data_IF_147642696705
#
_entry.id   IF_147642696705
#
_cell.length_a   1.000
_cell.length_b   1.000
_cell.length_c   1.000
_cell.angle_alpha   90.00
_cell.angle_beta   90.00
_cell.angle_gamma   90.00
#
_symmetry.space_group_name_H-M   'P 1'
#
loop_
_entity.id
_entity.type
_entity.pdbx_description
1 polymer ?
#
# COMPACT_ATOMS: atom_id res chain seq x y z
N UNK A 1 -23.63 -58.98 -86.83
CA UNK A 1 -21.73 -59.55 -86.74
C UNK A 1 -21.74 -57.63 -86.34
N UNK A 2 -21.31 -58.22 -85.22
CA UNK A 2 -20.89 -56.67 -84.29
C UNK A 2 -19.75 -56.30 -84.08
N UNK A 3 -19.18 -55.44 -85.06
CA UNK A 3 -17.15 -55.03 -84.55
C UNK A 3 -17.56 -53.81 -83.13
N UNK A 4 -16.59 -54.01 -82.39
CA UNK A 4 -16.32 -53.42 -81.44
C UNK A 4 -15.15 -52.54 -81.87
N UNK A 5 -15.09 -51.03 -81.83
CA UNK A 5 -14.00 -50.20 -81.64
C UNK A 5 -13.88 -49.66 -80.41
N UNK A 6 -12.98 -49.58 -79.83
CA UNK A 6 -12.06 -49.24 -78.48
C UNK A 6 -11.89 -47.05 -79.04
N UNK A 7 -12.57 -46.69 -78.44
CA UNK A 7 -12.00 -45.17 -77.65
C UNK A 7 -10.82 -44.88 -77.15
N UNK A 8 -10.43 -44.00 -77.90
CA UNK A 8 -9.15 -43.85 -77.37
C UNK A 8 -8.93 -42.19 -76.78
N UNK A 9 -9.17 -42.36 -75.56
CA UNK A 9 -8.85 -41.05 -74.73
C UNK A 9 -7.80 -40.46 -74.37
N UNK A 10 -7.11 -39.96 -74.95
CA UNK A 10 -5.73 -38.85 -74.55
C UNK A 10 -5.99 -37.74 -74.82
N UNK A 11 -5.96 -37.16 -73.67
CA UNK A 11 -6.21 -35.80 -73.43
C UNK A 11 -4.75 -35.37 -73.34
N UNK A 12 -4.30 -34.31 -73.70
CA UNK A 12 -2.74 -33.65 -73.72
C UNK A 12 -3.01 -32.82 -72.26
N UNK A 13 -1.84 -33.55 -71.38
CA UNK A 13 -1.71 -32.54 -70.56
C UNK A 13 -0.72 -31.27 -70.77
N UNK A 14 -1.20 -30.40 -70.59
CA UNK A 14 -0.73 -28.99 -71.72
C UNK A 14 -0.27 -28.43 -70.01
N UNK A 15 1.15 -28.63 -70.42
CA UNK A 15 2.06 -28.27 -69.00
C UNK A 15 2.53 -26.85 -69.25
N UNK A 16 1.87 -25.49 -68.64
CA UNK A 16 2.08 -24.38 -69.01
C UNK A 16 3.58 -24.06 -67.90
N UNK A 17 4.54 -23.20 -68.36
CA UNK A 17 5.15 -23.15 -67.49
C UNK A 17 4.61 -21.62 -66.40
N UNK A 18 3.67 -21.20 -66.94
CA UNK A 18 3.01 -19.74 -66.02
C UNK A 18 2.65 -20.40 -64.64
N UNK A 19 2.02 -21.37 -65.03
CA UNK A 19 1.05 -21.90 -63.36
C UNK A 19 2.54 -22.67 -62.20
N UNK A 20 3.30 -23.39 -62.66
CA UNK A 20 4.15 -23.13 -61.71
C UNK A 20 5.39 -22.34 -61.17
N UNK A 21 5.55 -21.41 -61.75
CA UNK A 21 5.93 -19.70 -61.49
C UNK A 21 4.94 -19.29 -60.22
N UNK A 22 3.78 -19.20 -60.33
CA UNK A 22 3.00 -18.61 -59.46
C UNK A 22 2.58 -19.56 -58.58
N UNK A 23 2.78 -21.03 -58.14
CA UNK A 23 2.56 -21.66 -56.81
C UNK A 23 4.21 -21.45 -55.90
N UNK A 24 5.38 -20.85 -57.15
CA UNK A 24 6.37 -21.42 -56.64
C UNK A 24 6.54 -19.84 -55.62
N UNK A 25 5.69 -18.53 -56.11
CA UNK A 25 6.05 -17.32 -55.59
C UNK A 25 5.25 -17.25 -54.35
N UNK A 26 3.70 -18.17 -54.83
CA UNK A 26 2.71 -18.55 -53.67
C UNK A 26 3.49 -18.51 -52.28
N UNK A 27 3.91 -20.25 -52.29
CA UNK A 27 4.96 -20.82 -51.29
C UNK A 27 6.10 -19.77 -50.50
N UNK A 28 6.71 -18.99 -51.26
CA UNK A 28 7.89 -18.06 -51.01
C UNK A 28 7.47 -17.35 -50.06
N UNK A 29 5.90 -16.75 -50.73
CA UNK A 29 5.02 -15.82 -49.56
C UNK A 29 4.48 -16.27 -48.25
N UNK A 30 3.56 -17.17 -48.19
CA UNK A 30 4.00 -18.15 -47.43
C UNK A 30 5.01 -18.56 -46.24
N UNK A 31 5.65 -18.97 -46.53
CA UNK A 31 7.48 -19.24 -46.17
C UNK A 31 7.26 -17.73 -45.39
N UNK A 32 7.87 -16.38 -46.24
CA UNK A 32 8.03 -15.14 -45.51
C UNK A 32 6.80 -14.82 -44.38
N UNK A 33 5.73 -15.04 -44.67
CA UNK A 33 4.58 -14.92 -43.71
C UNK A 33 5.14 -15.62 -42.12
N UNK A 34 5.18 -16.66 -42.49
CA UNK A 34 5.58 -17.56 -40.84
C UNK A 34 6.74 -16.93 -40.37
N UNK A 35 7.90 -16.58 -40.81
CA UNK A 35 8.53 -15.55 -40.35
C UNK A 35 8.50 -14.54 -39.26
N UNK A 36 7.93 -13.65 -39.75
CA UNK A 36 6.93 -12.77 -39.01
C UNK A 36 5.96 -12.91 -38.15
N UNK A 37 6.38 -13.44 -37.00
CA UNK A 37 5.96 -13.97 -35.78
C UNK A 37 6.85 -13.38 -34.84
N UNK A 38 7.92 -13.31 -34.86
CA UNK A 38 8.80 -12.13 -34.08
C UNK A 38 8.83 -10.84 -34.32
N UNK A 39 7.92 -10.24 -35.17
CA UNK A 39 7.62 -8.51 -35.57
C UNK A 39 6.17 -8.38 -35.33
N UNK A 40 5.59 -9.58 -34.13
CA UNK A 40 4.40 -9.71 -33.87
C UNK A 40 4.70 -7.74 -33.10
N UNK A 41 3.29 -6.84 -32.94
CA UNK A 41 2.91 -5.52 -32.18
C UNK A 41 2.48 -6.17 -30.42
N UNK A 42 2.73 -5.66 -29.68
CA UNK A 42 2.53 -5.79 -28.26
C UNK A 42 3.92 -6.69 -27.48
N UNK A 43 3.28 -6.31 -26.32
CA UNK A 43 4.20 -7.00 -25.22
C UNK A 43 4.06 -8.43 -25.12
N UNK A 44 4.84 -9.40 -24.89
CA UNK A 44 4.92 -11.06 -24.87
C UNK A 44 5.83 -11.40 -23.85
N UNK A 45 6.04 -12.54 -23.54
CA UNK A 45 6.94 -12.83 -22.54
C UNK A 45 7.95 -13.54 -23.10
N UNK A 46 8.78 -12.91 -23.52
CA UNK A 46 10.37 -14.27 -23.73
C UNK A 46 10.41 -15.33 -23.56
N UNK A 47 11.19 -16.38 -23.78
CA UNK A 47 11.49 -17.25 -23.38
C UNK A 47 12.71 -17.62 -23.83
N UNK A 48 13.85 -17.88 -23.20
CA UNK A 48 13.64 -17.87 -21.41
C UNK A 48 13.31 -16.12 -21.32
N UNK A 49 13.15 -15.64 -20.00
CA UNK A 49 12.89 -14.42 -19.67
C UNK A 49 14.02 -13.57 -19.50
N UNK A 50 15.03 -12.56 -20.17
CA UNK A 50 15.89 -11.84 -19.81
C UNK A 50 15.59 -10.84 -19.63
N UNK A 51 16.75 -9.76 -18.55
CA UNK A 51 16.55 -8.72 -18.67
C UNK A 51 18.17 -7.94 -18.98
N UNK A 52 18.22 -7.12 -19.67
CA UNK A 52 19.16 -5.99 -20.07
C UNK A 52 20.01 -5.35 -18.98
N UNK A 53 21.00 -5.84 -18.59
CA UNK A 53 22.19 -5.49 -17.48
C UNK A 53 22.59 -4.87 -17.84
N UNK A 54 23.84 -4.22 -19.26
CA UNK A 54 24.54 -3.43 -19.79
C UNK A 54 23.74 -3.37 -21.40
N UNK A 55 23.92 -1.67 -21.48
CA UNK A 55 23.94 -1.43 -23.00
C UNK A 55 24.58 -0.73 -23.71
N UNK A 56 24.99 -1.02 -24.57
CA UNK A 56 26.16 -0.24 -25.48
C UNK A 56 25.60 0.99 -25.79
N UNK A 57 26.41 2.53 -26.23
CA UNK A 57 26.07 3.76 -25.93
C UNK A 57 25.06 3.82 -27.86
N UNK A 58 25.21 2.80 -28.60
CA UNK A 58 24.42 2.22 -29.31
C UNK A 58 22.33 1.91 -29.29
N UNK A 59 22.63 1.69 -28.32
CA UNK A 59 21.44 0.96 -27.68
C UNK A 59 21.50 -0.76 -27.48
N UNK A 60 22.66 -1.24 -27.80
CA UNK A 60 22.55 -2.65 -28.05
C UNK A 60 23.15 -3.51 -26.94
N UNK A 61 22.22 -4.67 -26.22
CA UNK A 61 22.52 -4.86 -25.07
C UNK A 61 23.82 -5.77 -25.28
N UNK A 62 24.58 -5.74 -24.00
CA UNK A 62 25.72 -6.81 -24.13
C UNK A 62 25.78 -7.41 -23.19
N UNK A 63 25.54 -7.17 -21.60
CA UNK A 63 24.90 -8.73 -21.30
C UNK A 63 23.33 -8.57 -20.64
N UNK A 64 23.03 -9.61 -20.72
CA UNK A 64 21.40 -10.41 -20.49
C UNK A 64 21.56 -11.36 -18.97
N UNK A 65 20.70 -10.87 -18.02
CA UNK A 65 20.62 -11.55 -16.78
C UNK A 65 19.35 -12.71 -17.27
N UNK A 66 19.58 -13.69 -17.30
CA UNK A 66 18.03 -14.66 -17.57
C UNK A 66 17.55 -14.93 -15.85
N UNK A 67 16.19 -14.85 -15.90
CA UNK A 67 15.52 -14.70 -14.88
C UNK A 67 14.55 -15.62 -14.29
N UNK A 68 14.79 -15.97 -13.11
CA UNK A 68 14.40 -17.44 -12.18
C UNK A 68 12.46 -17.55 -13.11
N UNK A 69 12.29 -18.75 -13.93
CA UNK A 69 10.83 -18.72 -14.11
C UNK A 69 10.12 -19.69 -12.59
N UNK A 70 9.63 -19.56 -11.44
CA UNK A 70 9.04 -20.50 -11.06
C UNK A 70 7.54 -20.77 -11.22
N UNK A 71 6.99 -22.10 -11.07
CA UNK A 71 5.67 -22.74 -11.22
C UNK A 71 5.10 -22.36 -9.69
N UNK A 72 3.58 -21.51 -10.30
CA UNK A 72 2.82 -21.48 -8.63
C UNK A 72 2.17 -22.97 -8.75
N UNK A 73 2.98 -23.45 -7.53
CA UNK A 73 1.98 -24.75 -7.05
C UNK A 73 2.06 -24.78 -6.02
N UNK A 74 1.33 -26.02 -4.71
CA UNK A 74 1.00 -25.63 -3.88
C UNK A 74 1.85 -25.61 -2.93
N UNK A 75 3.18 -26.36 -2.93
CA UNK A 75 4.47 -25.87 -2.29
C UNK A 75 4.74 -24.81 -1.93
N UNK A 76 4.72 -23.99 -3.24
CA UNK A 76 5.41 -22.89 -3.59
C UNK A 76 4.93 -21.72 -2.98
N UNK A 77 3.69 -21.54 -2.81
CA UNK A 77 2.46 -21.12 -2.02
C UNK A 77 2.53 -20.98 -0.59
N UNK A 78 2.49 -22.28 -0.17
CA UNK A 78 2.90 -22.53 1.33
C UNK A 78 4.11 -21.91 2.14
N UNK A 79 5.25 -21.90 0.67
CA UNK A 79 6.69 -21.25 1.54
C UNK A 79 6.54 -19.95 1.53
N UNK A 80 6.28 -19.46 0.42
CA UNK A 80 6.10 -17.79 0.45
C UNK A 80 4.99 -17.23 1.56
N UNK A 81 3.95 -17.66 1.84
CA UNK A 81 2.90 -17.57 3.17
C UNK A 81 3.62 -17.36 4.57
N UNK A 82 4.63 -18.72 4.15
CA UNK A 82 5.47 -19.24 5.70
C UNK A 82 6.37 -17.88 6.22
N UNK A 83 7.44 -17.65 4.59
CA UNK A 83 8.13 -17.03 4.49
C UNK A 83 7.28 -15.25 5.06
N UNK A 84 6.07 -15.02 4.69
CA UNK A 84 5.61 -13.41 5.04
C UNK A 84 5.37 -13.74 6.75
N UNK A 85 4.81 -14.79 6.95
CA UNK A 85 4.32 -14.75 8.33
C UNK A 85 5.62 -14.23 9.22
N UNK A 86 6.67 -14.89 8.69
CA UNK A 86 8.05 -14.79 9.66
C UNK A 86 8.48 -13.04 9.72
N UNK A 87 8.45 -12.53 8.44
CA UNK A 87 8.63 -11.34 8.47
C UNK A 87 7.49 -10.35 8.86
N UNK A 88 6.04 -10.65 9.09
CA UNK A 88 5.29 -10.06 9.42
C UNK A 88 5.24 -10.31 10.97
N UNK A 89 5.65 -11.52 11.96
CA UNK A 89 5.89 -11.45 13.13
C UNK A 89 7.12 -10.95 13.58
N UNK A 90 7.45 -9.93 13.37
CA UNK A 90 8.66 -8.95 13.68
C UNK A 90 8.18 -8.31 14.70
N UNK A 91 8.49 -8.48 16.11
CA UNK A 91 8.06 -8.23 17.36
C UNK A 91 7.68 -6.68 17.21
N UNK A 92 6.70 -6.03 17.71
CA UNK A 92 6.84 -4.51 18.02
C UNK A 92 7.63 -4.60 19.53
N UNK A 93 8.78 -3.37 19.32
CA UNK A 93 9.74 -3.35 20.04
C UNK A 93 8.69 -3.08 21.79
N UNK A 94 9.41 -4.16 22.80
CA UNK A 94 8.74 -3.66 24.23
C UNK A 94 8.55 -3.00 24.51
N UNK A 95 9.18 -2.00 24.42
CA UNK A 95 9.52 -0.08 24.94
C UNK A 95 8.53 0.61 24.24
N UNK A 96 7.79 0.24 23.18
CA UNK A 96 5.89 0.21 22.88
C UNK A 96 4.81 0.08 23.65
N UNK A 97 4.83 -0.72 24.40
CA UNK A 97 3.88 -1.53 25.13
C UNK A 97 4.49 -0.65 26.44
N UNK A 98 3.01 0.00 27.39
CA UNK A 98 3.50 0.57 28.56
C UNK A 98 2.13 0.24 29.00
N UNK A 99 2.03 0.34 30.57
CA UNK A 99 0.83 0.50 31.64
C UNK A 99 0.57 2.20 31.26
N UNK A 100 -0.74 2.76 31.45
CA UNK A 100 -0.73 4.22 32.16
C UNK A 100 -0.02 4.24 33.67
N UNK A 101 0.73 5.29 33.60
CA UNK A 101 1.05 5.79 35.10
C UNK A 101 0.33 6.78 35.48
N UNK A 102 -0.39 7.31 35.31
CA UNK A 102 -1.52 8.39 35.03
C UNK A 102 -0.94 9.63 34.58
N UNK A 103 -1.59 10.66 35.11
CA UNK A 103 -1.36 11.93 34.02
C UNK A 103 -0.23 13.04 34.64
N UNK A 104 1.00 13.23 34.38
CA UNK A 104 1.75 14.09 35.06
C UNK A 104 1.62 15.34 34.46
N UNK A 105 1.33 15.95 35.35
CA UNK A 105 1.44 17.83 34.92
C UNK A 105 3.01 18.27 34.16
N UNK A 106 2.61 19.02 33.86
CA UNK A 106 4.08 19.86 32.98
C UNK A 106 4.13 21.09 32.70
N UNK A 107 5.15 21.51 32.09
CA UNK A 107 5.03 23.49 31.55
C UNK A 107 3.86 23.33 30.46
N UNK A 108 3.13 24.59 30.68
CA UNK A 108 2.20 25.02 30.03
C UNK A 108 0.86 24.21 30.32
N UNK A 109 0.57 23.47 30.84
CA UNK A 109 -0.78 22.96 31.83
C UNK A 109 -1.44 23.88 32.45
N UNK A 110 -2.77 24.17 32.58
CA UNK A 110 -3.44 25.21 33.16
C UNK A 110 -4.18 24.68 34.17
N UNK A 111 -3.64 24.89 35.23
CA UNK A 111 -4.26 24.58 36.66
C UNK A 111 -5.72 25.24 37.08
N UNK A 112 -6.51 24.41 37.55
CA UNK A 112 -7.80 25.29 38.48
C UNK A 112 -7.78 25.31 39.66
N UNK A 113 -7.58 25.63 40.43
CA UNK A 113 -7.01 25.97 42.11
C UNK A 113 -7.93 26.47 42.63
N UNK A 114 -8.86 25.89 43.28
CA UNK A 114 -10.01 26.24 44.68
C UNK A 114 -9.57 26.31 46.14
N UNK A 115 -9.92 27.15 46.54
CA UNK A 115 -9.83 27.05 47.46
C UNK A 115 -11.52 27.64 48.78
N UNK A 116 -11.62 26.60 49.31
CA UNK A 116 -13.01 26.36 50.05
C UNK A 116 -12.93 27.76 50.57
N UNK A 117 -14.02 28.32 50.89
CA UNK A 117 -14.11 29.59 51.76
C UNK A 117 -13.61 30.67 51.75
N UNK A 118 -13.01 30.92 50.58
CA UNK A 118 -12.15 32.37 50.26
C UNK A 118 -12.16 32.57 48.67
N UNK A 119 -13.17 33.36 48.55
CA UNK A 119 -13.64 33.72 47.24
C UNK A 119 -12.47 34.15 46.40
N UNK A 120 -11.71 35.29 47.07
CA UNK A 120 -10.50 35.95 46.83
C UNK A 120 -9.91 35.16 46.01
N UNK A 121 -9.47 34.43 46.12
CA UNK A 121 -8.46 33.48 45.23
C UNK A 121 -9.27 33.20 43.88
N UNK A 122 -10.47 33.19 43.75
CA UNK A 122 -11.22 32.99 42.12
C UNK A 122 -10.92 34.18 41.52
N UNK A 123 -11.01 35.40 41.79
CA UNK A 123 -10.25 36.36 41.01
C UNK A 123 -8.74 36.92 40.66
N UNK A 124 -7.90 35.86 41.38
CA UNK A 124 -6.60 35.58 40.45
C UNK A 124 -6.25 34.36 39.22
N UNK A 125 -7.49 33.60 39.37
CA UNK A 125 -7.65 32.72 38.35
C UNK A 125 -7.79 33.41 37.28
N UNK A 126 -8.26 34.45 37.17
CA UNK A 126 -8.82 35.54 35.84
C UNK A 126 -10.04 34.67 36.19
N UNK A 127 -10.87 35.88 34.96
CA UNK A 127 -12.27 35.65 34.46
C UNK A 127 -12.67 35.03 32.95
N UNK A 128 -13.63 34.13 33.23
CA UNK A 128 -13.88 33.71 31.51
C UNK A 128 -13.85 34.48 30.25
N UNK A 129 -13.16 34.48 29.88
CA UNK A 129 -13.38 35.65 28.58
C UNK A 129 -14.65 35.24 27.49
N UNK A 130 -15.23 35.82 26.79
CA UNK A 130 -16.81 35.60 26.55
C UNK A 130 -16.50 35.11 24.77
N UNK A 131 -15.17 35.40 24.41
CA UNK A 131 -15.03 34.86 22.67
C UNK A 131 -13.84 34.38 23.29
N UNK A 132 -13.11 33.57 23.31
CA UNK A 132 -11.90 32.67 23.64
C UNK A 132 -12.00 31.82 22.34
N UNK A 133 -10.62 32.19 21.51
CA UNK A 133 -10.62 30.81 20.59
C UNK A 133 -9.68 29.46 21.28
N UNK A 134 -10.45 28.90 20.07
CA UNK A 134 -9.43 27.28 20.81
C UNK A 134 -8.12 27.44 21.12
N UNK A 135 -7.45 28.09 20.91
CA UNK A 135 -5.86 28.67 21.21
C UNK A 135 -5.49 29.13 22.60
N UNK A 136 -6.74 29.98 23.18
CA UNK A 136 -6.51 30.78 24.39
C UNK A 136 -6.34 29.84 25.50
N UNK A 137 -5.40 29.89 26.44
CA UNK A 137 -5.45 29.11 28.04
C UNK A 137 -6.98 29.34 28.56
N UNK A 138 -7.47 27.85 28.87
CA UNK A 138 -8.53 28.17 30.08
C UNK A 138 -8.14 29.10 31.34
N UNK A 139 -9.07 29.84 32.11
CA UNK A 139 -8.62 30.53 32.89
C UNK A 139 -8.11 29.38 33.92
N UNK A 140 -6.94 30.26 34.64
CA UNK A 140 -6.71 29.50 36.11
C UNK A 140 -4.60 29.99 36.12
N UNK A 141 -3.96 28.88 36.57
CA UNK A 141 -2.65 29.03 37.24
C UNK A 141 -1.62 27.78 35.95
N UNK A 142 -1.44 28.95 35.58
CA UNK A 142 -0.32 28.18 34.28
C UNK A 142 0.96 27.81 34.75
N UNK A 143 1.55 26.59 34.47
CA UNK A 143 2.87 25.85 35.28
C UNK A 143 3.65 26.58 33.85
N UNK A 144 4.68 27.45 34.56
CA UNK A 144 6.02 27.76 33.90
C UNK A 144 6.91 27.40 33.25
N UNK A 145 7.13 27.77 32.40
CA UNK A 145 8.55 26.64 32.01
C UNK A 145 9.84 26.18 32.18
N UNK A 146 9.68 26.60 33.53
CA UNK A 146 10.68 25.87 34.66
C UNK A 146 9.81 24.50 35.87
N UNK A 147 8.45 24.67 35.20
CA UNK A 147 7.87 23.49 35.68
C UNK A 147 7.46 24.20 36.92
N UNK A 148 7.16 24.92 37.68
CA UNK A 148 6.40 25.11 38.89
C UNK A 148 5.25 26.46 38.94
N UNK A 149 4.67 26.24 39.55
CA UNK A 149 3.30 27.52 39.60
C UNK A 149 3.15 28.49 40.58
N UNK A 150 2.71 29.57 40.32
CA UNK A 150 2.96 30.47 41.39
C UNK A 150 1.57 31.00 42.06
N UNK A 151 0.84 30.69 43.39
CA UNK A 151 0.06 31.14 44.07
C UNK A 151 -0.16 31.76 45.00
N UNK A 152 -1.48 32.88 45.09
CA UNK A 152 -1.47 34.14 46.20
C UNK A 152 -0.79 33.14 47.90
N UNK A 153 -0.51 34.18 47.92
CA UNK A 153 -0.16 33.38 49.54
C UNK A 153 1.18 32.78 50.03
N UNK A 154 1.69 31.91 49.08
CA UNK A 154 2.80 30.88 48.63
C UNK A 154 4.09 31.89 47.96
N UNK A 155 4.81 31.97 49.43
CA UNK A 155 6.03 32.82 48.98
C UNK A 155 7.25 32.25 48.11
N UNK A 156 7.31 30.77 47.76
CA UNK A 156 7.89 30.13 47.00
C UNK A 156 6.69 29.41 45.98
N UNK A 157 7.26 29.56 44.87
CA UNK A 157 6.94 28.92 43.61
C UNK A 157 6.89 27.38 43.77
N UNK A 158 5.26 26.71 43.66
CA UNK A 158 5.08 25.13 44.10
C UNK A 158 6.12 24.50 42.51
N UNK A 159 6.85 23.21 42.59
CA UNK A 159 7.11 22.72 41.99
C UNK A 159 5.75 21.88 41.32
N UNK A 160 5.21 22.26 39.99
CA UNK A 160 4.32 20.93 39.67
C UNK A 160 4.78 20.11 38.80
N UNK A 161 5.86 20.53 37.61
CA UNK A 161 6.24 19.24 36.73
C UNK A 161 6.46 18.00 37.40
N UNK A 162 6.04 17.34 36.72
CA UNK A 162 6.79 15.78 36.70
C UNK A 162 5.11 15.16 38.57
N UNK A 163 4.65 15.83 38.86
CA UNK A 163 3.61 15.45 40.19
C UNK A 163 2.33 15.40 39.56
N UNK A 164 1.85 14.55 40.10
CA UNK A 164 0.20 14.43 40.13
C UNK A 164 -0.92 15.51 40.45
N UNK A 165 -2.36 15.65 39.88
CA UNK A 165 -2.69 17.09 40.69
C UNK A 165 -3.15 16.88 41.74
N UNK A 166 -3.28 15.91 42.66
CA UNK A 166 -3.39 15.16 44.03
C UNK A 166 -2.22 15.76 44.63
N UNK A 167 -0.97 15.68 44.48
CA UNK A 167 0.48 15.54 44.76
C UNK A 167 0.35 17.50 45.12
N UNK A 168 0.13 18.27 44.01
CA UNK A 168 0.53 19.60 44.13
C UNK A 168 -0.89 20.25 44.96
N UNK A 169 -1.99 19.22 45.06
CA UNK A 169 -2.87 20.10 45.51
C UNK A 169 -2.27 19.71 47.28
N UNK A 170 -1.97 18.66 47.80
CA UNK A 170 -1.62 18.48 49.20
C UNK A 170 -0.07 19.61 49.36
N UNK A 171 0.90 19.88 48.17
CA UNK A 171 1.81 20.64 48.58
C UNK A 171 1.00 22.14 49.20
N UNK A 172 0.28 22.63 48.10
CA UNK A 172 -0.85 23.84 48.05
C UNK A 172 -1.35 24.04 49.69
N UNK A 173 -1.58 23.34 50.09
CA UNK A 173 -2.56 23.13 51.35
C UNK A 173 -1.45 22.96 52.17
N UNK A 174 -0.54 22.33 52.67
CA UNK A 174 1.01 22.51 53.31
C UNK A 174 1.00 23.83 53.23
N UNK A 175 1.24 24.34 52.13
CA UNK A 175 2.04 26.16 52.55
C UNK A 175 0.74 27.24 53.14
N UNK A 176 -0.18 26.64 52.73
CA UNK A 176 -1.37 27.51 52.58
C UNK A 176 -2.04 27.17 54.14
N UNK A 177 -1.32 26.39 55.39
CA UNK A 177 -1.88 26.30 56.49
C UNK A 177 -0.66 27.09 57.46
N UNK A 178 0.30 27.39 56.66
CA UNK A 178 1.29 28.97 57.50
C UNK A 178 0.58 29.89 57.83
N UNK A 179 -0.61 30.63 56.64
CA UNK A 179 -1.60 31.49 56.99
C UNK A 179 -3.14 31.18 57.14
N UNK A 180 -3.46 30.46 56.74
CA UNK A 180 -5.11 29.83 56.89
C UNK A 180 -5.09 29.05 58.05
N UNK A 181 -6.09 28.73 58.55
CA UNK A 181 -6.57 27.93 59.67
C UNK A 181 -7.68 26.22 58.62
N UNK A 182 -6.99 25.71 58.32
CA UNK A 182 -7.67 24.43 57.88
C UNK A 182 -7.81 24.82 56.34
N UNK A 183 -7.55 25.35 55.42
CA UNK A 183 -7.50 25.75 53.99
C UNK A 183 -7.95 23.93 53.35
N UNK A 184 -8.89 24.14 52.72
CA UNK A 184 -9.41 22.86 51.88
C UNK A 184 -9.39 23.57 50.19
N UNK A 185 -8.69 22.67 49.45
CA UNK A 185 -7.98 23.22 48.79
C UNK A 185 -8.11 21.74 47.22
N UNK A 186 -8.85 22.27 46.19
CA UNK A 186 -9.36 21.34 45.16
C UNK A 186 -8.32 21.70 44.27
N UNK A 187 -7.64 20.64 43.31
CA UNK A 187 -6.37 21.04 42.06
C UNK A 187 -7.13 20.07 40.78
N UNK A 188 -7.32 20.63 40.03
CA UNK A 188 -8.21 20.31 38.53
C UNK A 188 -7.05 20.45 37.34
N UNK A 189 -7.51 19.64 36.42
CA UNK A 189 -6.16 20.22 35.30
C UNK A 189 -7.44 21.34 34.66
N UNK A 190 -7.54 22.36 34.15
CA UNK A 190 -8.45 23.15 33.46
C UNK A 190 -8.03 23.40 32.11
N UNK A 191 -6.73 23.00 31.48
CA UNK A 191 -6.24 22.90 30.16
C UNK A 191 -5.22 22.17 30.00
N UNK A 192 -4.73 20.54 29.57
CA UNK A 192 -3.75 20.04 29.14
C UNK A 192 -2.90 20.79 28.00
N UNK A 193 -1.92 21.02 28.23
CA UNK A 193 -0.89 21.41 27.05
C UNK A 193 0.47 21.05 27.41
N UNK A 194 0.95 20.16 28.39
CA UNK A 194 2.10 20.02 28.05
C UNK A 194 2.42 19.06 27.27
N UNK A 195 1.60 18.23 26.87
CA UNK A 195 2.07 16.87 25.64
C UNK A 195 1.03 16.65 24.89
N UNK A 196 1.54 16.55 23.29
CA UNK A 196 0.96 16.37 22.18
C UNK A 196 1.75 15.21 21.30
N UNK A 197 0.82 14.49 20.33
CA UNK A 197 1.50 13.50 19.80
C UNK A 197 0.30 14.01 18.63
N UNK A 198 1.65 13.74 17.54
CA UNK A 198 1.13 14.10 15.80
C UNK A 198 0.45 12.96 15.01
N UNK A 199 -0.76 13.79 14.19
CA UNK A 199 -1.27 11.86 13.50
C UNK A 199 -1.51 12.57 12.58
N UNK A 200 -0.97 11.85 11.27
CA UNK A 200 -1.05 12.21 9.91
C UNK A 200 -0.85 11.12 9.22
N UNK A 201 -1.07 11.42 7.63
CA UNK A 201 -1.41 10.42 6.82
C UNK A 201 -3.29 9.91 6.69
N UNK A 202 -3.59 8.76 6.73
CA UNK A 202 -4.87 8.23 6.52
C UNK A 202 -5.53 8.10 7.12
N UNK A 203 -5.46 8.91 8.17
CA UNK A 203 -6.92 9.33 9.44
C UNK A 203 -7.97 10.72 8.86
N UNK A 204 -9.11 10.06 9.35
CA UNK A 204 -9.86 11.31 8.94
C UNK A 204 -9.77 13.07 9.15
N UNK A 205 -9.08 13.12 10.11
CA UNK A 205 -8.35 14.57 10.76
C UNK A 205 -7.24 14.36 11.36
N UNK A 206 -6.21 14.40 10.76
CA UNK A 206 -4.72 14.15 10.88
C UNK A 206 -4.66 15.93 11.63
N UNK A 207 -3.68 16.03 12.49
CA UNK A 207 -3.28 17.07 13.28
C UNK A 207 -2.61 16.33 14.86
N UNK A 208 -2.30 17.21 15.55
CA UNK A 208 -2.40 17.40 17.08
C UNK A 208 -3.15 16.72 17.86
N UNK A 209 -2.72 15.89 18.50
CA UNK A 209 -3.94 15.68 19.45
C UNK A 209 -3.12 15.64 20.98
N UNK A 210 -3.98 16.44 22.15
CA UNK A 210 -3.60 16.95 23.26
C UNK A 210 -3.59 15.56 24.32
N UNK A 211 -2.36 14.88 25.39
CA UNK A 211 -2.15 14.15 25.62
C UNK A 211 -3.27 15.05 27.29
N UNK A 212 -4.07 13.76 27.75
CA UNK A 212 -4.68 14.23 28.98
C UNK A 212 -4.96 13.13 30.20
N UNK A 213 -5.67 13.12 30.97
CA UNK A 213 -5.84 11.97 31.86
C UNK A 213 -6.28 10.44 31.15
N UNK A 214 -6.83 10.78 30.10
CA UNK A 214 -7.05 9.23 29.30
C UNK A 214 -5.85 8.92 28.71
N UNK A 215 -5.62 7.66 29.15
CA UNK A 215 -4.12 7.25 28.54
C UNK A 215 -3.95 7.33 26.90
N UNK A 216 -3.09 8.13 26.31
CA UNK A 216 -2.97 8.12 24.87
C UNK A 216 -2.38 6.98 24.31
N UNK A 217 -2.86 6.00 23.97
CA UNK A 217 -2.58 4.86 23.14
C UNK A 217 -2.69 4.79 21.40
N UNK A 218 -2.29 3.88 20.55
CA UNK A 218 -2.41 4.32 19.33
C UNK A 218 -3.77 4.51 19.05
N UNK A 219 -4.55 3.41 19.32
CA UNK A 219 -6.07 3.26 19.24
C UNK A 219 -6.60 4.18 19.69
N UNK A 220 -6.05 5.34 20.81
CA UNK A 220 -7.09 6.46 21.18
C UNK A 220 -6.95 7.33 20.45
N UNK A 221 -5.13 7.66 19.81
CA UNK A 221 -4.80 9.07 19.16
C UNK A 221 -5.50 8.43 17.61
N UNK A 222 -5.50 7.59 17.00
CA UNK A 222 -6.44 7.30 15.65
C UNK A 222 -7.82 7.68 16.23
N UNK A 223 -8.16 7.37 17.16
CA UNK A 223 -10.16 7.72 17.13
C UNK A 223 -10.39 8.88 17.54
N UNK A 224 -9.39 9.65 18.26
CA UNK A 224 -9.16 11.20 17.69
C UNK A 224 -9.31 11.87 16.81
N UNK A 225 -8.47 11.09 15.89
CA UNK A 225 -8.29 11.75 14.78
C UNK A 225 -9.48 11.51 14.17
N UNK A 226 -10.60 11.19 14.43
CA UNK A 226 -11.92 10.65 13.52
C UNK A 226 -11.47 8.76 12.94
N UNK A 227 -10.86 8.09 13.14
CA UNK A 227 -11.03 7.21 12.88
C UNK A 227 -10.05 6.58 11.26
N UNK A 228 -9.57 5.50 11.07
CA UNK A 228 -8.72 5.59 9.54
C UNK A 228 -9.44 5.65 8.87
N UNK A 229 -9.17 6.48 7.63
CA UNK A 229 -9.45 6.95 6.09
C UNK A 229 -9.90 5.83 5.73
N UNK A 230 -10.86 5.42 4.73
CA UNK A 230 -11.42 4.17 3.81
C UNK A 230 -9.76 3.77 3.15
N UNK A 231 -8.86 4.63 2.42
CA UNK A 231 -7.56 4.54 2.15
C UNK A 231 -6.86 3.55 2.92
N UNK A 232 -6.67 3.75 3.94
CA UNK A 232 -5.77 3.61 4.93
C UNK A 232 -5.07 2.37 4.83
N UNK A 233 -4.02 1.82 5.08
CA UNK A 233 -3.20 0.73 4.91
C UNK A 233 -2.65 0.73 6.62
N UNK A 234 -3.62 -0.08 6.83
CA UNK A 234 -3.77 -0.38 8.77
C UNK A 234 -2.53 -1.66 8.73
N UNK A 235 -1.80 -1.91 8.28
CA UNK A 235 -0.16 -2.62 7.90
C UNK A 235 0.75 -1.76 8.03
N UNK A 236 0.45 -1.01 7.52
CA UNK A 236 1.15 0.21 7.94
C UNK A 236 1.68 1.19 8.10
N UNK A 237 1.48 1.12 9.66
CA UNK A 237 1.20 2.76 10.79
C UNK A 237 3.04 2.55 11.03
N UNK A 238 3.24 3.63 11.41
CA UNK A 238 4.69 4.21 11.90
C UNK A 238 4.83 5.06 12.62
N UNK A 239 5.04 4.74 14.14
CA UNK A 239 5.38 5.28 15.06
C UNK A 239 7.02 6.15 15.61
N UNK A 240 6.96 7.67 14.99
CA UNK A 240 8.67 7.79 14.79
C UNK A 240 8.48 8.73 16.39
N UNK A 241 9.56 7.88 17.12
CA UNK A 241 9.78 8.11 18.66
C UNK A 241 11.67 8.77 18.56
N UNK A 242 11.66 10.16 19.42
CA UNK A 242 13.08 10.37 19.39
C UNK A 242 13.98 10.23 17.52
N UNK A 243 13.39 10.30 16.47
CA UNK A 243 13.84 10.17 15.39
C UNK A 243 13.90 8.39 14.99
N UNK A 244 13.23 7.52 15.84
CA UNK A 244 13.64 5.97 15.74
C UNK A 244 11.92 5.95 15.39
N UNK A 245 11.96 5.22 14.14
CA UNK A 245 10.60 4.58 13.16
C UNK A 245 10.75 3.12 13.75
N UNK A 246 9.28 3.29 14.26
CA UNK A 246 8.55 1.47 14.60
C UNK A 246 7.70 1.25 13.77
N UNK A 247 7.83 0.46 12.76
CA UNK A 247 6.70 -0.03 11.89
C UNK A 247 5.72 -1.06 13.00
N UNK A 248 4.35 -0.46 12.41
CA UNK A 248 3.29 -1.32 13.52
C UNK A 248 2.66 -1.95 12.50
N UNK A 249 2.57 -3.14 12.70
CA UNK A 249 0.98 -4.13 11.67
C UNK A 249 -0.10 -4.10 12.55
N UNK A 250 -0.87 -3.01 12.71
CA UNK A 250 -1.94 -2.70 13.63
C UNK A 250 -2.95 -4.18 13.21
N UNK A 251 -3.50 -4.67 11.88
CA UNK A 251 -4.38 -5.52 11.16
C UNK A 251 -3.75 -6.86 11.69
N UNK A 252 -2.49 -7.14 11.93
CA UNK A 252 -1.70 -8.36 11.96
C UNK A 252 -2.16 -8.40 13.84
N UNK A 253 -1.40 -7.47 14.67
CA UNK A 253 -1.89 -7.47 15.92
C UNK A 253 -2.99 -7.78 16.06
N UNK A 254 -4.42 -7.37 15.62
CA UNK A 254 -5.39 -7.63 15.90
C UNK A 254 -5.67 -9.11 15.45
N UNK A 255 -5.29 -9.47 14.09
CA UNK A 255 -5.34 -10.86 13.40
C UNK A 255 -4.74 -12.07 14.72
N UNK A 256 -3.67 -11.64 15.47
CA UNK A 256 -3.06 -12.21 16.51
C UNK A 256 -3.52 -12.33 17.82
N UNK A 257 -4.69 -11.69 18.14
CA UNK A 257 -4.92 -10.95 19.42
C UNK A 257 -4.66 -10.56 20.56
N UNK A 258 -3.62 -9.53 19.84
CA UNK A 258 -2.96 -8.31 20.70
C UNK A 258 -3.89 -7.62 20.34
N UNK A 259 -3.84 -6.49 21.31
CA UNK A 259 -5.11 -5.34 21.43
C UNK A 259 -4.05 -4.42 21.27
N UNK A 260 -4.02 -3.74 20.35
CA UNK A 260 -2.95 -2.64 19.71
C UNK A 260 -3.14 -1.36 20.83
N UNK A 261 -4.04 -1.57 21.77
CA UNK A 261 -4.53 -0.16 22.75
C UNK A 261 -3.39 -0.47 23.50
N UNK A 262 -2.90 -1.13 24.13
CA UNK A 262 -1.60 -2.16 24.87
C UNK A 262 -0.27 -0.73 24.17
N UNK A 263 -0.17 -0.28 22.93
CA UNK A 263 0.81 0.42 22.70
C UNK A 263 0.27 1.85 23.16
N UNK A 264 1.84 2.46 23.80
CA UNK A 264 1.33 3.60 24.35
C UNK A 264 2.23 4.71 23.79
N UNK A 265 1.64 5.75 23.63
CA UNK A 265 1.81 6.86 22.96
C UNK A 265 2.78 7.89 23.95
N UNK A 266 3.76 8.53 23.32
CA UNK A 266 4.45 9.62 24.31
C UNK A 266 4.78 10.86 23.92
N UNK A 267 4.74 12.09 24.50
CA UNK A 267 4.94 13.47 24.15
C UNK A 267 5.63 13.75 23.16
N UNK A 268 5.39 14.05 21.54
CA UNK A 268 6.12 14.03 20.84
C UNK A 268 6.13 13.03 19.65
N UNK A 269 5.35 11.74 20.14
CA UNK A 269 5.34 10.89 19.07
C UNK A 269 4.81 11.32 17.72
N UNK A 270 5.21 11.02 16.59
CA UNK A 270 4.38 10.91 15.27
C UNK A 270 4.02 9.66 15.12
N UNK A 271 2.38 9.57 14.94
CA UNK A 271 2.26 8.27 14.09
C UNK A 271 1.44 8.79 12.64
N UNK A 272 1.89 7.99 11.77
CA UNK A 272 1.86 8.15 10.48
C UNK A 272 1.18 6.72 9.83
N UNK A 273 -0.01 7.11 9.28
CA UNK A 273 -0.72 6.22 8.88
C UNK A 273 -0.70 6.26 7.56
N UNK A 274 0.21 5.17 6.24
CA UNK A 274 0.34 5.06 5.25
C UNK A 274 -1.39 4.70 4.16
N UNK A 275 -0.92 5.66 3.00
CA UNK A 275 -2.10 4.92 2.05
C UNK A 275 -1.83 3.98 1.28
N UNK A 276 -2.74 3.29 0.93
CA UNK A 276 -2.73 1.80 0.15
C UNK A 276 -2.16 2.10 -1.20
N UNK A 277 -2.86 2.94 -1.59
CA UNK A 277 -2.20 3.79 -3.33
C UNK A 277 -0.47 3.63 -3.15
N UNK A 278 0.37 3.74 -2.30
CA UNK A 278 1.89 4.49 -2.26
C UNK A 278 2.29 2.83 -2.65
N UNK A 279 1.15 1.45 -2.75
CA UNK A 279 2.20 0.29 -2.64
C UNK A 279 1.08 -0.56 -3.72
N UNK A 280 0.66 -0.33 -4.64
CA UNK A 280 -0.02 -0.77 -5.70
C UNK A 280 0.58 -2.44 -6.45
N UNK A 281 -0.17 -2.84 -6.65
CA UNK A 281 -0.32 -4.09 -7.55
C UNK A 281 -0.27 -3.53 -9.02
N UNK A 282 0.45 -3.69 -10.28
CA UNK A 282 0.49 -3.51 -11.57
C UNK A 282 -0.76 -4.42 -12.12
N UNK A 283 -1.84 -4.64 -12.59
CA UNK A 283 -2.01 -5.87 -13.74
C UNK A 283 -2.22 -5.24 -14.94
N UNK A 284 -1.26 -6.16 -15.83
CA UNK A 284 -1.29 -5.35 -17.61
C UNK A 284 -1.40 -6.67 -17.94
N UNK A 285 -1.46 -6.75 -19.44
CA UNK A 285 -1.34 -7.48 -20.94
C UNK A 285 -2.92 -7.64 -21.16
N UNK A 286 -2.97 -8.98 -21.02
CA UNK A 286 -4.77 -9.22 -21.89
C UNK A 286 -5.63 -9.70 -20.55
N UNK A 287 -5.75 -8.60 -19.71
CA UNK A 287 -6.97 -8.02 -19.36
C UNK A 287 -7.89 -7.43 -19.81
N UNK A 288 -9.15 -7.35 -18.92
CA UNK A 288 -10.44 -6.53 -19.50
C UNK A 288 -10.35 -5.20 -19.36
N UNK A 289 -9.45 -5.07 -17.83
CA UNK A 289 -8.96 -3.48 -17.56
C UNK A 289 -7.65 -3.18 -16.77
N UNK A 290 -6.53 -3.07 -17.65
CA UNK A 290 -5.24 -3.04 -16.66
C UNK A 290 -5.52 -2.09 -15.80
N UNK A 291 -4.83 -2.26 -14.81
CA UNK A 291 -4.62 -1.30 -13.50
C UNK A 291 -3.88 -1.32 -12.36
N UNK A 292 -3.64 -0.60 -11.52
CA UNK A 292 -2.75 -0.24 -10.23
C UNK A 292 -3.93 -0.72 -9.60
N UNK A 293 -3.58 -1.71 -8.67
CA UNK A 293 -4.33 -2.32 -7.50
C UNK A 293 -4.30 -2.62 -6.51
N UNK A 294 -4.47 -1.56 -5.77
CA UNK A 294 -3.83 -1.30 -4.09
C UNK A 294 -4.28 -2.05 -3.41
N UNK A 295 -3.47 -2.78 -2.34
CA UNK A 295 -4.28 -4.24 -1.38
C UNK A 295 -5.19 -3.56 -0.69
N UNK A 296 -5.56 -4.55 0.25
CA UNK A 296 -7.12 -4.43 1.31
C UNK A 296 -6.23 -3.71 2.25
N UNK A 297 -7.24 -3.16 2.97
CA UNK A 297 -7.15 -2.42 4.30
C UNK A 297 -6.17 -3.29 5.34
N UNK A 298 -6.02 -4.27 5.06
CA UNK A 298 -4.90 -5.39 6.02
C UNK A 298 -3.68 -5.49 5.41
N UNK A 299 -3.31 -4.58 4.61
CA UNK A 299 -2.17 -5.05 3.86
C UNK A 299 -1.78 -6.23 2.71
N UNK A 300 -3.70 -6.97 2.83
CA UNK A 300 -2.98 -8.48 1.89
C UNK A 300 -3.47 -8.20 0.34
N UNK A 301 -2.99 -8.67 -0.58
CA UNK A 301 -3.27 -8.66 -1.78
C UNK A 301 -3.75 -10.59 -2.61
N UNK A 302 -4.34 -10.88 -2.97
CA UNK A 302 -4.13 -12.51 -3.60
C UNK A 302 -3.97 -12.09 -5.34
N UNK A 303 -3.26 -12.78 -5.46
CA UNK A 303 -3.25 -12.84 -7.13
C UNK A 303 -4.86 -13.06 -7.93
N UNK A 304 -5.69 -13.54 -7.39
CA UNK A 304 -7.12 -13.78 -7.86
C UNK A 304 -7.85 -12.20 -7.77
N UNK A 305 -8.03 -12.05 -6.72
CA UNK A 305 -8.34 -10.31 -6.17
C UNK A 305 -7.64 -9.25 -7.05
N UNK A 306 -6.40 -9.22 -7.22
CA UNK A 306 -5.72 -8.72 -8.55
C UNK A 306 -6.56 -8.69 -9.75
N UNK A 307 -6.25 -10.01 -10.27
CA UNK A 307 -7.14 -10.14 -11.45
C UNK A 307 -8.39 -9.69 -11.60
N UNK A 308 -9.24 -9.86 -10.29
CA UNK A 308 -10.79 -9.93 -10.58
C UNK A 308 -10.90 -7.96 -10.51
N UNK A 309 -10.00 -7.04 -9.84
CA UNK A 309 -10.02 -5.76 -9.77
C UNK A 309 -9.97 -5.32 -11.27
N UNK A 310 -8.85 -6.13 -12.26
CA UNK A 310 -8.60 -6.15 -13.33
C UNK A 310 -9.44 -6.41 -14.19
N UNK A 311 -10.85 -6.85 -14.30
CA UNK A 311 -12.35 -7.14 -15.08
C UNK A 311 -11.92 -8.39 -15.16
N UNK A 312 -10.83 -9.31 -14.92
CA UNK A 312 -10.43 -10.65 -14.90
C UNK A 312 -9.82 -11.06 -16.54
N UNK A 313 -9.25 -12.10 -16.65
CA UNK A 313 -8.78 -12.34 -18.26
C UNK A 313 -9.57 -12.06 -19.53
N UNK A 314 -9.14 -11.37 -20.34
CA UNK A 314 -9.56 -10.99 -21.76
C UNK A 314 -9.85 -12.52 -22.38
N UNK A 315 -11.25 -13.20 -22.42
CA UNK A 315 -11.44 -14.31 -23.33
C UNK A 315 -10.60 -14.72 -24.44
N UNK A 316 -10.92 -12.69 -25.03
CA UNK A 316 -10.89 -13.04 -26.75
C UNK A 316 -9.59 -13.38 -26.95
N UNK A 317 -8.21 -12.70 -26.11
CA UNK A 317 -6.99 -12.33 -26.39
C UNK A 317 -6.03 -13.20 -25.57
N UNK A 318 -6.47 -12.93 -24.55
CA UNK A 318 -5.56 -13.82 -23.45
C UNK A 318 -5.06 -15.46 -23.12
N UNK A 319 -3.93 -15.49 -23.02
CA UNK A 319 -3.52 -17.42 -22.97
C UNK A 319 -3.71 -17.34 -21.57
N UNK A 320 -4.25 -17.94 -21.20
CA UNK A 320 -4.34 -18.37 -19.53
C UNK A 320 -3.71 -19.27 -18.97
N UNK A 321 -3.15 -19.74 -20.07
CA UNK A 321 -1.86 -20.67 -19.18
C UNK A 321 -0.86 -19.35 -19.17
N UNK A 322 -0.91 -18.78 -19.55
CA UNK A 322 0.43 -17.71 -19.29
C UNK A 322 0.15 -16.73 -18.50
N UNK A 323 0.08 -16.82 -17.19
CA UNK A 323 -0.14 -15.60 -16.11
C UNK A 323 1.41 -15.74 -15.36
N UNK A 324 1.44 -14.23 -15.29
CA UNK A 324 3.06 -13.61 -14.78
C UNK A 324 2.84 -12.71 -13.85
N UNK A 325 3.57 -13.73 -12.27
CA UNK A 325 3.57 -12.37 -11.42
C UNK A 325 5.40 -12.03 -11.18
N UNK A 326 5.77 -10.97 -11.79
CA UNK A 326 7.23 -10.62 -11.80
C UNK A 326 6.85 -9.51 -10.47
N UNK A 327 8.37 -10.17 -9.68
CA UNK A 327 8.22 -9.66 -8.21
C UNK A 327 10.24 -9.61 -8.28
N UNK A 328 10.59 -8.25 -7.75
CA UNK A 328 11.70 -7.86 -6.83
C UNK A 328 11.82 -8.02 -6.08
N UNK A 329 12.94 -9.18 -5.74
CA UNK A 329 13.51 -9.57 -4.87
C UNK A 329 14.15 -8.40 -3.86
N UNK A 330 15.19 -8.30 -2.91
CA UNK A 330 15.66 -7.56 -2.10
C UNK A 330 16.97 -7.16 -2.73
N UNK A 331 17.58 -8.46 -3.13
CA UNK A 331 19.12 -8.77 -3.94
C UNK A 331 19.10 -7.74 -5.17
N UNK A 332 18.00 -6.76 -5.80
CA UNK A 332 17.51 -6.49 -6.56
C UNK A 332 17.46 -7.38 -8.07
N UNK A 333 17.57 -9.00 -8.18
CA UNK A 333 17.32 -9.72 -8.74
C UNK A 333 16.02 -10.13 -8.89
N UNK A 334 15.25 -10.24 -10.29
CA UNK A 334 13.89 -10.34 -10.09
C UNK A 334 14.05 -12.03 -10.58
N UNK A 335 12.84 -12.28 -10.07
CA UNK A 335 11.78 -13.69 -10.20
C UNK A 335 10.36 -13.73 -10.42
N UNK A 336 10.63 -14.13 -11.47
CA UNK A 336 9.05 -14.51 -11.80
C UNK A 336 8.27 -15.79 -11.69
N UNK A 337 6.53 -15.64 -11.19
CA UNK A 337 6.07 -16.67 -11.12
C UNK A 337 5.10 -16.85 -12.06
N UNK A 338 5.03 -18.14 -12.30
CA UNK A 338 3.96 -18.57 -13.73
C UNK A 338 2.86 -19.50 -12.94
N UNK A 339 2.20 -19.46 -13.64
CA UNK A 339 0.83 -19.71 -13.39
C UNK A 339 -0.13 -20.16 -14.40
N UNK A 340 -0.61 -21.39 -14.67
CA UNK A 340 -1.54 -21.49 -15.47
C UNK A 340 -2.63 -21.97 -15.09
N UNK A 341 -3.57 -21.02 -15.49
CA UNK A 341 -5.22 -20.69 -15.20
C UNK A 341 -6.08 -21.31 -16.52
N UNK A 342 -5.58 -22.08 -17.39
CA UNK A 342 -6.76 -23.28 -18.22
C UNK A 342 -7.42 -24.09 -17.47
N UNK A 343 -7.17 -24.35 -16.16
CA UNK A 343 -8.50 -25.27 -15.16
C UNK A 343 -8.91 -24.23 -14.30
N UNK A 344 -10.26 -24.29 -14.05
CA UNK A 344 -10.51 -23.28 -13.11
C UNK A 344 -10.18 -23.60 -11.22
N UNK A 345 -9.39 -24.76 -11.27
CA UNK A 345 -9.07 -25.36 -9.85
C UNK A 345 -7.93 -24.65 -10.05
N UNK A 346 -7.31 -24.42 -10.75
CA UNK A 346 -5.86 -23.28 -10.89
C UNK A 346 -6.40 -22.17 -10.04
N UNK A 347 -7.39 -21.05 -10.30
CA UNK A 347 -7.90 -20.29 -9.28
C UNK A 347 -7.88 -20.18 -7.74
N UNK A 348 -7.43 -21.44 -7.12
CA UNK A 348 -7.62 -21.61 -5.86
C UNK A 348 -6.11 -21.67 -5.96
N UNK A 349 -5.02 -21.65 -6.18
CA UNK A 349 -3.93 -21.61 -6.17
C UNK A 349 -3.72 -19.80 -5.89
N UNK A 350 -4.27 -19.23 -7.06
CA UNK A 350 -4.32 -17.46 -7.27
C UNK A 350 -5.05 -16.59 -6.27
N UNK A 351 -6.24 -17.55 -5.84
CA UNK A 351 -6.57 -17.42 -4.55
C UNK A 351 -5.68 -16.90 -3.02
N UNK A 352 -4.96 -18.13 -3.31
CA UNK A 352 -3.81 -18.32 -2.67
C UNK A 352 -2.77 -17.96 -2.03
N UNK A 353 -2.27 -17.28 -3.64
CA UNK A 353 -0.87 -16.69 -3.72
C UNK A 353 -0.86 -15.24 -3.54
N UNK A 354 0.02 -15.37 -2.52
CA UNK A 354 -0.18 -13.77 -1.91
C UNK A 354 0.85 -12.64 -2.66
N UNK A 355 0.38 -11.39 -3.31
CA UNK A 355 0.87 -10.36 -3.87
C UNK A 355 1.99 -9.54 -3.18
N UNK A 356 2.96 -9.14 -3.69
CA UNK A 356 3.94 -8.03 -2.81
C UNK A 356 3.72 -6.55 -3.16
N UNK A 357 4.09 -5.85 -2.45
CA UNK A 357 3.83 -4.59 -2.80
C UNK A 357 4.81 -4.09 -4.20
N UNK A 358 4.08 -3.45 -5.21
CA UNK A 358 4.95 -2.98 -6.55
C UNK A 358 5.26 -4.14 -7.42
N UNK A 359 4.23 -5.53 -7.13
CA UNK A 359 4.70 -6.80 -8.02
C UNK A 359 3.89 -6.34 -9.68
N UNK A 360 4.50 -7.00 -10.62
CA UNK A 360 3.50 -6.80 -11.76
C UNK A 360 2.92 -7.91 -12.23
N UNK A 361 1.58 -8.15 -12.24
CA UNK A 361 1.18 -9.27 -12.66
C UNK A 361 0.66 -9.13 -14.34
N UNK A 362 1.49 -10.05 -14.88
CA UNK A 362 1.09 -9.92 -16.65
C UNK A 362 0.30 -11.07 -17.23
N UNK A 363 -0.32 -10.84 -17.95
CA UNK A 363 -1.23 -11.92 -18.78
C UNK A 363 -1.02 -11.65 -20.24
N UNK A 364 -0.41 -12.64 -20.49
CA UNK A 364 0.54 -12.54 -22.07
C UNK A 364 -0.90 -13.69 -23.14
N UNK A 365 -0.68 -12.77 -24.36
CA UNK A 365 -1.73 -13.31 -25.60
C UNK A 365 -0.93 -14.32 -26.17
N UNK A 366 -2.57 -15.03 -26.81
CA UNK A 366 -2.50 -15.97 -27.80
C UNK A 366 -1.65 -16.21 -28.85
N UNK A 367 -0.85 -17.35 -29.13
CA UNK A 367 -0.17 -16.89 -30.90
C UNK A 367 -1.20 -16.62 -31.78
N UNK A 368 -2.52 -17.22 -31.66
CA UNK A 368 -3.18 -16.80 -32.90
C UNK A 368 -3.33 -14.97 -32.50
N UNK A 369 -3.57 -14.50 -31.69
CA UNK A 369 -3.73 -12.67 -31.42
C UNK A 369 -2.54 -12.10 -32.12
N UNK A 370 -1.32 -12.98 -31.98
CA UNK A 370 -0.62 -12.48 -32.57
C UNK A 370 -0.34 -12.04 -33.44
N UNK A 371 -0.55 -13.67 -34.52
CA UNK A 371 -0.81 -13.64 -36.07
C UNK A 371 -1.75 -12.59 -36.66
N UNK A 372 -3.06 -12.53 -35.92
CA UNK A 372 -3.96 -11.61 -35.85
C UNK A 372 -3.39 -10.05 -36.83
N UNK A 373 -3.01 -9.76 -35.35
CA UNK A 373 -1.94 -8.31 -34.96
C UNK A 373 -1.10 -8.19 -36.50
N UNK A 374 -0.44 -9.02 -37.03
CA UNK A 374 0.76 -9.12 -37.48
C UNK A 374 -0.55 -8.63 -39.37
N UNK A 375 -1.43 -9.37 -39.58
CA UNK A 375 -2.31 -9.80 -40.48
C UNK A 375 -3.17 -8.22 -40.92
N UNK A 376 -3.50 -7.98 -39.75
CA UNK A 376 -3.97 -6.61 -39.48
C UNK A 376 -3.67 -4.95 -40.10
N UNK A 377 -2.35 -5.36 -39.83
CA UNK A 377 -1.76 -4.54 -40.18
C UNK A 377 -1.00 -4.33 -41.55
N UNK A 378 -1.60 -5.46 -42.47
CA UNK A 378 -0.98 -6.14 -43.52
C UNK A 378 -1.90 -6.07 -44.45
N UNK A 379 -3.44 -6.18 -44.44
CA UNK A 379 -4.57 -6.00 -44.85
C UNK A 379 -4.88 -4.48 -45.97
N UNK A 380 -4.45 -3.45 -45.67
CA UNK A 380 -4.62 -2.03 -45.70
C UNK A 380 -3.50 -2.33 -46.68
N UNK A 381 -2.24 -2.19 -46.53
CA UNK A 381 -0.88 -2.36 -47.82
C UNK A 381 -1.70 -3.73 -48.62
N UNK A 382 -1.72 -4.54 -48.42
CA UNK A 382 -2.54 -5.24 -49.58
C UNK A 382 -3.74 -4.83 -50.53
N UNK A 383 -4.43 -4.66 -49.85
CA UNK A 383 -5.76 -4.25 -50.24
C UNK A 383 -5.63 -2.52 -51.21
N UNK A 384 -4.78 -2.04 -50.82
CA UNK A 384 -4.15 -0.83 -51.46
C UNK A 384 -3.41 -1.06 -52.69
N UNK A 385 -2.73 -1.94 -52.74
CA UNK A 385 -1.50 -3.12 -53.95
C UNK A 385 -2.71 -3.61 -54.66
N UNK A 386 -3.82 -4.12 -54.67
CA UNK A 386 -4.86 -4.90 -55.39
C UNK A 386 -5.40 -3.62 -55.97
N UNK A 387 -5.73 -2.97 -55.66
CA UNK A 387 -6.81 -1.44 -56.01
C UNK A 387 -5.65 -0.65 -57.37
N UNK A 388 -4.60 -0.45 -56.62
CA UNK A 388 -3.84 -0.02 -57.53
C UNK A 388 -3.12 -0.90 -58.94
N UNK A 389 -3.47 -2.31 -58.80
CA UNK A 389 -3.16 -2.99 -59.52
C UNK A 389 -4.53 -3.03 -60.68
N UNK A 390 -5.81 -2.67 -60.10
CA UNK A 390 -7.12 -2.88 -61.04
C UNK A 390 -7.01 -1.88 -61.93
N UNK A 391 -6.64 -0.33 -61.14
CA UNK A 391 -6.39 0.79 -61.84
C UNK A 391 -5.96 1.00 -63.45
N UNK A 392 -4.52 0.20 -63.13
CA UNK A 392 -3.38 0.28 -63.73
C UNK A 392 -3.95 -0.84 -65.55
N UNK A 393 -5.14 -1.37 -65.55
CA UNK A 393 -5.61 -1.89 -67.05
C UNK A 393 -6.16 -1.50 -67.62
#
# INVERSE_FOLDING_TARGET
>A
MNSHQPFDTSVPINNRPAVRRTCAAFSVAICALLSACGIAPGQHMADPPALPVTTSDNGDVTSDMKVPVKQIDLALVNQIRAEQKSVTAAPVPADLFGRSSGYKLGPGDVLQITVWNHPEFAAAAGQPMQNTRSADAAPGFVIESDGSVQFPYITRPIRAAGKTPSQVQQEIEAELKKVFVKPQVTVRVASFRAGQVYVDGEVRAPGSQTINDIPMTLVEAVNRAGGFAPTADQSRVTITRNGTAYPVNVAQLMKSGVNPATIMLQPGDLLHVAAREDNPVFVMGEVNKPASVPPQRDGTLTLSEALSEAGQLNQQTSDAKQVFVLRKQADNVPVIYHLDLKSPVSMLLANQFPLASKDVVYVDNTGLVRASRVLNLLIPAISAGLTGALVTK
#
